data_IF_385852556094
#
_entry.id   IF_385852556094
#
_cell.length_a   1.000
_cell.length_b   1.000
_cell.length_c   1.000
_cell.angle_alpha   90.00
_cell.angle_beta   90.00
_cell.angle_gamma   90.00
#
_symmetry.space_group_name_H-M   'P 1'
#
loop_
_entity.id
_entity.type
_entity.pdbx_description
1 polymer ?
#
# COMPACT_ATOMS: atom_id res chain seq x y z
N UNK A 1 -11.48 -11.51 6.51
CA UNK A 1 -10.83 -10.11 6.56
C UNK A 1 -10.25 -10.08 4.73
N UNK A 2 -9.12 -10.86 5.05
CA UNK A 2 -8.08 -11.32 3.85
C UNK A 2 -9.48 -12.00 2.32
N UNK A 3 -10.07 -13.12 2.79
CA UNK A 3 -11.24 -13.58 1.58
C UNK A 3 -11.48 -12.36 1.15
N UNK A 4 -12.50 -11.80 2.25
CA UNK A 4 -13.10 -10.33 1.43
C UNK A 4 -12.53 -9.30 0.76
N UNK A 5 -11.68 -9.15 0.99
CA UNK A 5 -10.37 -8.16 0.29
C UNK A 5 -10.37 -8.86 -1.04
N UNK A 6 -10.06 -9.95 -1.48
CA UNK A 6 -10.02 -10.62 -3.08
C UNK A 6 -10.82 -11.02 -3.35
N UNK A 7 -12.13 -11.31 -2.95
CA UNK A 7 -13.26 -11.38 -3.37
C UNK A 7 -13.78 -9.97 -3.99
N UNK A 8 -13.69 -9.06 -2.96
CA UNK A 8 -13.96 -7.18 -3.62
C UNK A 8 -12.76 -6.86 -4.76
N UNK A 9 -11.78 -7.16 -4.66
CA UNK A 9 -11.09 -6.51 -6.01
C UNK A 9 -10.76 -7.45 -6.73
N UNK A 10 -11.19 -8.84 -7.39
CA UNK A 10 -11.58 -9.72 -8.00
C UNK A 10 -13.00 -9.61 -9.00
N UNK A 11 -14.23 -9.01 -8.02
CA UNK A 11 -15.28 -8.61 -8.34
C UNK A 11 -15.60 -7.35 -9.05
N UNK A 12 -14.28 -6.20 -8.62
CA UNK A 12 -14.28 -4.68 -9.17
C UNK A 12 -13.49 -4.77 -10.43
N UNK A 13 -12.24 -5.94 -10.50
CA UNK A 13 -11.51 -6.42 -11.39
C UNK A 13 -12.27 -6.88 -12.81
N UNK A 14 -13.28 -7.19 -12.47
CA UNK A 14 -14.57 -8.20 -13.95
C UNK A 14 -15.35 -7.24 -14.19
N UNK A 15 -15.34 -5.91 -13.37
CA UNK A 15 -16.49 -4.99 -13.92
C UNK A 15 -16.04 -4.49 -15.61
N UNK A 16 -15.06 -4.32 -15.70
CA UNK A 16 -14.83 -3.50 -17.01
C UNK A 16 -14.60 -4.78 -18.63
N UNK A 17 -14.80 -6.27 -17.75
CA UNK A 17 -15.16 -7.47 -18.59
C UNK A 17 -16.40 -7.60 -19.30
N UNK A 18 -17.49 -7.01 -18.32
CA UNK A 18 -18.69 -6.92 -18.38
C UNK A 18 -19.39 -5.87 -19.18
N UNK A 19 -18.20 -4.80 -20.01
CA UNK A 19 -18.53 -3.28 -20.57
C UNK A 19 -18.88 -2.13 -19.33
N UNK A 20 -18.99 -2.46 -18.33
CA UNK A 20 -19.49 -1.75 -17.06
C UNK A 20 -18.19 -0.97 -17.22
N UNK A 21 -18.88 0.75 -16.88
CA UNK A 21 -17.55 1.65 -16.52
C UNK A 21 -15.88 1.36 -17.90
N UNK A 22 -16.37 1.00 -18.78
CA UNK A 22 -15.13 0.76 -19.45
C UNK A 22 -14.99 -0.47 -20.10
N UNK A 23 -13.92 -0.81 -21.26
CA UNK A 23 -13.94 -2.26 -21.79
C UNK A 23 -12.11 -1.92 -21.20
N UNK A 24 -11.27 -3.28 -21.62
CA UNK A 24 -10.09 -3.66 -21.66
C UNK A 24 -9.63 -3.36 -23.48
N UNK A 25 -8.65 -2.17 -23.73
CA UNK A 25 -8.25 -2.28 -25.40
C UNK A 25 -6.69 -1.98 -25.46
N UNK A 26 -6.67 -2.55 -26.12
CA UNK A 26 -5.09 -1.73 -26.31
C UNK A 26 -4.83 -1.00 -27.10
N UNK A 27 -3.97 0.41 -26.84
CA UNK A 27 -3.85 1.68 -27.39
C UNK A 27 -2.73 1.84 -28.74
N UNK A 28 -3.10 1.17 -29.62
CA UNK A 28 -2.37 0.93 -31.18
C UNK A 28 -1.53 2.40 -31.19
N UNK A 29 -2.95 3.41 -31.61
CA UNK A 29 -2.33 4.87 -31.52
C UNK A 29 -0.87 5.72 -30.77
N UNK A 30 -0.28 5.18 -29.44
CA UNK A 30 -0.19 5.88 -28.54
C UNK A 30 1.20 5.48 -27.94
N UNK A 31 0.80 4.04 -28.11
CA UNK A 31 1.89 2.76 -26.91
C UNK A 31 1.56 1.66 -26.75
N UNK A 32 1.98 0.30 -27.02
CA UNK A 32 1.59 -0.85 -26.86
C UNK A 32 1.39 -1.60 -25.52
N UNK A 33 0.55 -0.45 -24.50
CA UNK A 33 -0.28 -0.99 -23.54
C UNK A 33 -1.51 -1.40 -23.41
N UNK A 34 -1.78 -2.31 -23.10
CA UNK A 34 -3.28 -3.03 -22.15
C UNK A 34 -4.10 -2.03 -21.56
N UNK A 35 -5.41 -1.29 -21.52
CA UNK A 35 -5.89 -0.75 -20.37
C UNK A 35 -6.86 -0.46 -20.42
N UNK A 36 -8.02 0.15 -19.67
CA UNK A 36 -9.49 0.15 -19.58
C UNK A 36 -9.84 1.20 -20.15
N UNK A 37 -10.53 1.45 -21.47
CA UNK A 37 -10.32 2.73 -22.24
C UNK A 37 -12.37 2.96 -21.91
N UNK A 38 -12.58 3.92 -22.68
CA UNK A 38 -13.88 4.19 -22.63
C UNK A 38 -15.04 4.16 -23.39
N UNK A 39 -16.01 3.60 -23.24
CA UNK A 39 -17.09 2.96 -24.30
C UNK A 39 -17.21 4.05 -25.45
N UNK A 40 -17.56 5.07 -24.32
CA UNK A 40 -18.30 6.38 -25.48
C UNK A 40 -18.05 7.98 -24.46
N UNK A 41 -17.36 8.72 -25.93
CA UNK A 41 -17.14 9.68 -25.37
C UNK A 41 -17.89 10.68 -24.44
N UNK A 42 -19.15 10.66 -24.32
CA UNK A 42 -20.17 10.57 -23.59
C UNK A 42 -20.97 10.25 -22.53
N UNK A 43 -20.34 9.10 -22.28
CA UNK A 43 -20.33 8.22 -20.93
C UNK A 43 -20.59 9.28 -20.04
N UNK A 44 -21.71 9.45 -18.52
CA UNK A 44 -21.71 9.91 -17.93
C UNK A 44 -20.97 9.35 -16.47
N UNK A 45 -20.38 8.53 -16.22
CA UNK A 45 -20.06 7.36 -15.49
C UNK A 45 -18.67 7.02 -15.83
N UNK A 46 -17.81 8.03 -16.83
CA UNK A 46 -16.75 7.82 -16.61
C UNK A 46 -15.96 8.25 -15.85
N UNK A 47 -15.88 8.96 -14.47
CA UNK A 47 -15.62 9.55 -13.39
C UNK A 47 -15.52 8.56 -12.37
N UNK A 48 -16.06 6.79 -12.45
CA UNK A 48 -16.18 6.14 -11.69
C UNK A 48 -14.66 5.26 -10.94
N UNK A 49 -14.20 5.48 -12.06
CA UNK A 49 -13.04 4.71 -11.68
C UNK A 49 -12.23 5.51 -11.18
N UNK A 50 -12.03 6.44 -11.62
CA UNK A 50 -10.76 7.87 -11.12
C UNK A 50 -11.66 8.25 -9.51
N UNK A 51 -12.52 7.87 -9.21
CA UNK A 51 -13.93 8.16 -8.15
C UNK A 51 -13.26 6.88 -6.93
N UNK A 52 -13.58 5.78 -7.49
CA UNK A 52 -13.27 4.81 -6.26
C UNK A 52 -12.17 4.37 -6.14
N UNK A 53 -11.23 5.22 -7.17
CA UNK A 53 -9.63 5.13 -6.65
C UNK A 53 -9.38 6.24 -5.32
N UNK A 54 -10.09 7.76 -5.84
CA UNK A 54 -9.93 8.69 -5.15
C UNK A 54 -10.54 8.62 -3.47
N UNK A 55 -11.96 7.64 -3.24
CA UNK A 55 -12.75 7.64 -2.09
C UNK A 55 -11.74 6.59 -1.36
N UNK A 56 -11.12 5.51 -2.20
CA UNK A 56 -10.15 4.43 -1.28
C UNK A 56 -9.06 5.00 -0.72
N UNK A 57 -8.57 6.18 -1.69
CA UNK A 57 -7.31 6.85 -1.03
C UNK A 57 -7.54 7.64 -0.01
N UNK A 58 -8.68 8.33 -0.10
CA UNK A 58 -8.75 9.33 0.62
C UNK A 58 -9.77 8.36 2.06
N UNK A 59 -10.12 7.18 1.62
CA UNK A 59 -10.32 6.84 3.11
C UNK A 59 -9.77 5.94 4.05
N UNK A 60 -8.41 5.73 3.03
CA UNK A 60 -7.71 4.58 3.53
C UNK A 60 -6.54 5.77 4.55
N UNK A 61 -6.15 7.67 3.80
CA UNK A 61 -5.33 8.07 4.19
C UNK A 61 -5.75 8.72 5.21
N UNK A 62 -7.33 8.90 5.20
CA UNK A 62 -7.97 9.86 6.82
C UNK A 62 -7.92 8.35 7.85
N UNK A 63 -8.25 7.07 7.68
CA UNK A 63 -8.15 5.64 8.69
C UNK A 63 -6.30 6.26 9.30
N UNK A 64 -5.66 6.40 7.97
CA UNK A 64 -4.05 6.23 8.79
C UNK A 64 -4.26 6.91 9.19
N UNK A 65 -4.45 8.78 9.05
CA UNK A 65 -4.17 10.20 9.78
C UNK A 65 -4.69 9.88 10.95
N UNK A 66 -6.23 9.01 11.73
CA UNK A 66 -6.45 9.92 12.41
C UNK A 66 -5.64 8.39 13.33
N UNK A 67 -5.68 7.38 12.74
CA UNK A 67 -5.36 5.73 13.67
C UNK A 67 -4.30 6.35 14.14
N UNK A 68 -2.86 6.95 13.33
CA UNK A 68 -1.62 7.52 14.14
C UNK A 68 -1.87 8.94 15.01
N UNK A 69 -2.34 9.62 14.67
CA UNK A 69 -3.20 10.31 15.52
C UNK A 69 -3.55 10.15 17.23
N UNK A 70 -3.97 9.11 16.92
CA UNK A 70 -4.84 8.78 18.71
C UNK A 70 -3.60 7.73 18.61
N UNK A 71 -2.73 6.85 17.90
CA UNK A 71 -1.56 6.18 18.93
C UNK A 71 -0.82 7.27 18.89
N UNK A 72 -0.18 8.44 18.12
CA UNK A 72 0.84 9.11 18.87
C UNK A 72 0.49 9.70 20.11
N UNK A 73 -0.87 10.53 20.56
CA UNK A 73 -1.29 10.74 21.42
C UNK A 73 -1.42 10.35 23.02
N UNK A 74 -1.74 8.51 22.42
CA UNK A 74 -1.79 7.48 23.77
C UNK A 74 -0.58 7.61 23.84
N UNK A 75 0.49 7.49 23.36
CA UNK A 75 2.17 7.35 23.24
C UNK A 75 2.60 8.42 24.03
N UNK A 76 2.48 9.95 23.56
CA UNK A 76 2.97 11.01 24.18
C UNK A 76 2.26 11.11 25.71
N UNK A 77 0.98 10.53 25.49
CA UNK A 77 0.32 10.86 27.07
C UNK A 77 0.07 9.61 27.54
N UNK A 78 0.76 8.05 27.66
CA UNK A 78 1.34 7.49 28.45
C UNK A 78 2.69 7.68 29.27
N UNK A 79 2.83 8.25 30.33
CA UNK A 79 4.49 8.21 31.19
C UNK A 79 5.55 7.25 30.91
N UNK A 80 6.23 6.99 31.39
CA UNK A 80 7.64 5.88 31.29
C UNK A 80 7.43 4.40 30.90
N UNK A 81 6.18 4.46 31.85
CA UNK A 81 6.35 2.44 31.47
C UNK A 81 5.84 1.98 29.86
N UNK A 82 5.41 3.17 29.12
CA UNK A 82 5.77 2.98 27.37
C UNK A 82 7.08 2.34 27.10
N UNK A 83 8.41 2.81 27.49
CA UNK A 83 9.65 2.63 27.74
C UNK A 83 9.69 0.76 27.94
N UNK A 84 9.04 0.39 29.03
CA UNK A 84 9.27 -0.77 29.26
C UNK A 84 8.68 -2.16 28.86
N UNK A 85 7.32 -1.89 28.32
CA UNK A 85 6.57 -2.37 27.60
C UNK A 85 7.67 -2.90 25.68
N UNK A 86 7.71 -4.36 26.04
CA UNK A 86 8.47 -4.83 24.74
C UNK A 86 7.71 -5.19 23.47
N UNK A 87 6.30 -5.32 23.81
CA UNK A 87 5.31 -6.02 22.73
C UNK A 87 4.76 -4.81 22.17
N UNK A 88 4.46 -3.34 23.04
CA UNK A 88 4.40 -2.42 22.81
C UNK A 88 5.19 -1.28 21.64
N UNK A 89 6.61 -1.55 21.96
CA UNK A 89 7.33 -0.96 21.26
C UNK A 89 7.13 -2.31 19.83
N UNK A 90 7.34 -3.07 19.66
CA UNK A 90 7.19 -4.18 18.66
C UNK A 90 6.02 -3.68 17.40
N UNK A 91 4.63 -3.51 18.82
CA UNK A 91 3.49 -3.06 17.27
C UNK A 91 3.84 -1.64 17.19
N UNK A 92 4.83 -0.44 17.67
CA UNK A 92 4.65 0.74 16.98
C UNK A 92 5.95 0.38 16.15
N UNK A 93 6.87 -0.47 15.70
CA UNK A 93 7.51 -0.92 14.35
C UNK A 93 6.84 -1.56 13.70
N UNK A 94 5.73 -2.01 13.85
CA UNK A 94 4.90 -2.40 12.90
C UNK A 94 3.81 -1.30 12.52
N UNK A 95 3.68 -0.72 13.07
CA UNK A 95 3.00 0.47 12.19
C UNK A 95 3.85 1.51 11.77
N UNK A 96 5.00 1.84 12.23
CA UNK A 96 5.85 2.93 11.70
C UNK A 96 6.00 2.16 10.25
N UNK A 97 6.25 1.22 9.87
CA UNK A 97 6.45 0.25 8.73
C UNK A 97 5.08 0.51 7.97
N UNK A 98 3.73 0.42 8.59
CA UNK A 98 2.76 0.44 7.41
C UNK A 98 2.61 2.31 7.09
N UNK A 99 3.04 2.84 7.91
CA UNK A 99 3.22 4.17 7.43
C UNK A 99 4.51 4.63 6.26
N UNK A 100 5.84 4.30 6.27
CA UNK A 100 6.42 3.87 5.30
C UNK A 100 6.04 3.50 4.23
N UNK A 101 5.11 2.39 4.02
CA UNK A 101 4.41 1.64 3.24
C UNK A 101 3.38 2.42 2.05
N UNK A 102 2.60 3.14 3.25
CA UNK A 102 1.43 4.01 2.95
C UNK A 102 2.18 5.27 2.31
N UNK A 103 3.11 5.85 3.03
CA UNK A 103 3.82 7.02 2.02
C UNK A 103 4.49 6.57 0.68
N UNK A 104 5.45 5.75 0.66
CA UNK A 104 5.17 5.16 -0.78
C UNK A 104 4.71 5.01 -1.87
N UNK A 105 3.65 4.18 -1.22
CA UNK A 105 2.14 4.01 -2.60
C UNK A 105 1.60 5.70 -2.92
N UNK A 106 1.76 6.40 -2.10
CA UNK A 106 1.28 8.36 -2.40
C UNK A 106 2.13 8.32 -3.26
N UNK A 107 3.90 8.23 -3.15
CA UNK A 107 4.45 8.66 -3.50
C UNK A 107 4.52 8.16 -5.16
N UNK A 108 4.05 6.75 -5.27
CA UNK A 108 3.66 6.32 -6.86
C UNK A 108 2.73 6.39 -7.32
N UNK A 109 1.40 6.50 -6.63
CA UNK A 109 0.17 6.77 -7.31
C UNK A 109 -0.33 8.16 -7.40
N UNK A 110 0.31 9.50 -6.24
CA UNK A 110 -0.66 10.89 -6.28
C UNK A 110 -0.03 11.27 -7.74
N UNK A 111 1.49 11.66 -8.52
CA UNK A 111 1.72 11.90 -9.39
C UNK A 111 0.75 11.76 -10.77
N UNK A 112 0.07 10.23 -10.34
CA UNK A 112 -0.74 9.95 -11.63
C UNK A 112 -1.92 10.72 -11.65
N UNK A 113 -2.31 10.86 -10.10
CA UNK A 113 -3.87 11.34 -10.30
C UNK A 113 -3.41 12.41 -10.34
N UNK A 114 -2.53 13.31 -9.52
CA UNK A 114 -2.38 14.95 -10.43
C UNK A 114 -2.10 15.27 -11.81
N UNK A 115 -1.26 14.44 -12.24
CA UNK A 115 -1.18 14.67 -14.08
C UNK A 115 -2.43 14.10 -14.81
N UNK A 116 -3.42 13.11 -14.48
CA UNK A 116 -4.72 13.37 -15.45
C UNK A 116 -5.83 14.37 -14.90
N UNK A 117 -5.88 14.95 -13.30
CA UNK A 117 -6.29 15.92 -13.21
C UNK A 117 -5.76 17.65 -13.65
N UNK A 118 -4.96 17.63 -13.70
CA UNK A 118 -4.20 18.90 -14.43
C UNK A 118 -4.07 18.84 -15.87
N UNK A 119 -3.62 17.78 -16.34
CA UNK A 119 -3.13 17.62 -17.77
C UNK A 119 -4.24 17.64 -18.86
N UNK A 120 -5.44 17.72 -18.45
CA UNK A 120 -6.70 16.90 -19.44
C UNK A 120 -6.73 17.35 -21.02
N UNK A 121 -5.61 18.25 -21.05
CA UNK A 121 -5.56 18.63 -22.58
C UNK A 121 -3.95 18.97 -23.38
N UNK A 122 -3.39 18.57 -22.97
CA UNK A 122 -1.43 18.95 -23.42
C UNK A 122 -0.71 17.57 -23.52
N UNK A 123 0.17 17.32 -24.50
CA UNK A 123 0.63 16.18 -25.14
C UNK A 123 1.18 15.50 -24.51
N UNK A 124 1.07 14.26 -24.11
CA UNK A 124 1.26 13.33 -23.01
C UNK A 124 2.50 12.17 -23.23
N UNK A 125 3.38 12.26 -23.95
CA UNK A 125 4.72 11.63 -24.13
C UNK A 125 5.58 11.01 -22.83
N UNK A 126 6.03 12.12 -22.26
CA UNK A 126 6.99 11.73 -20.76
C UNK A 126 5.89 11.69 -19.66
N UNK A 127 5.36 12.12 -19.36
CA UNK A 127 3.96 12.70 -18.31
C UNK A 127 3.47 11.08 -18.11
N UNK A 128 3.14 10.19 -19.02
CA UNK A 128 2.33 9.14 -19.40
C UNK A 128 3.46 8.25 -18.87
N UNK A 129 4.04 8.08 -19.76
CA UNK A 129 5.43 6.77 -19.44
C UNK A 129 5.71 6.84 -18.05
N UNK A 130 6.35 8.13 -17.46
CA UNK A 130 6.63 8.32 -15.88
C UNK A 130 5.29 7.63 -14.70
N UNK A 131 4.56 8.13 -15.36
CA UNK A 131 3.33 7.84 -14.45
C UNK A 131 3.18 5.94 -14.38
N UNK A 132 3.20 5.55 -15.93
CA UNK A 132 2.99 3.89 -15.91
C UNK A 132 4.18 3.46 -14.79
N UNK A 133 5.75 4.12 -15.14
CA UNK A 133 6.78 3.38 -14.11
C UNK A 133 6.39 3.56 -13.11
N UNK A 134 5.75 4.77 -12.33
CA UNK A 134 5.51 4.35 -10.86
C UNK A 134 4.33 3.83 -10.37
N UNK A 135 3.59 3.41 -10.89
CA UNK A 135 2.60 2.46 -11.07
C UNK A 135 3.22 1.09 -10.48
N UNK A 136 4.32 0.74 -11.84
CA UNK A 136 4.78 -0.38 -11.51
C UNK A 136 5.76 -0.56 -10.79
N UNK A 137 6.77 0.37 -9.83
CA UNK A 137 7.19 0.40 -8.91
C UNK A 137 6.65 0.34 -8.07
N UNK A 138 5.62 0.60 -7.30
CA UNK A 138 5.04 0.48 -6.25
C UNK A 138 5.00 -1.44 -5.98
N UNK A 139 4.83 -2.09 -6.73
CA UNK A 139 4.94 -3.81 -6.53
C UNK A 139 6.10 -3.85 -6.35
N UNK A 140 7.45 -3.18 -6.23
CA UNK A 140 8.68 -4.01 -6.15
C UNK A 140 9.12 -2.72 -5.06
N UNK A 141 8.87 -1.76 -4.92
CA UNK A 141 9.08 -1.06 -3.51
C UNK A 141 9.02 -1.81 -2.07
N UNK A 142 7.57 -2.22 -1.83
CA UNK A 142 6.75 -3.21 -1.05
C UNK A 142 8.54 -3.95 -0.44
N UNK A 143 9.13 -5.04 -1.12
CA UNK A 143 10.04 -6.21 -0.87
C UNK A 143 11.49 -5.21 0.01
N UNK A 144 11.43 -3.96 -0.87
CA UNK A 144 12.88 -3.09 -0.29
C UNK A 144 12.65 -2.38 1.08
N UNK A 145 11.25 -2.01 0.80
CA UNK A 145 10.51 -1.23 2.43
C UNK A 145 10.97 -2.53 3.48
N UNK A 146 10.23 -3.73 3.18
CA UNK A 146 10.43 -4.86 4.26
C UNK A 146 12.34 -4.70 4.61
N UNK A 147 13.00 -4.96 3.77
CA UNK A 147 14.47 -5.18 3.59
C UNK A 147 15.27 -4.40 4.39
N UNK A 148 14.63 -2.81 4.17
CA UNK A 148 15.67 -2.22 4.95
C UNK A 148 14.68 -1.60 6.23
N UNK A 149 13.25 -1.52 6.63
CA UNK A 149 12.83 -1.33 7.83
C UNK A 149 12.31 -2.21 8.69
N UNK A 150 11.84 -3.54 8.48
CA UNK A 150 12.04 -4.67 8.67
C UNK A 150 12.55 -5.64 9.37
N UNK A 151 13.47 -5.24 11.00
CA UNK A 151 14.62 -6.38 11.02
C UNK A 151 14.35 -7.98 10.93
N UNK A 152 12.96 -7.73 11.54
CA UNK A 152 12.60 -9.58 12.30
C UNK A 152 12.09 -9.98 10.64
N UNK A 153 11.88 -9.22 9.43
CA UNK A 153 11.55 -10.09 8.54
C UNK A 153 13.35 -10.53 7.34
N UNK A 154 14.25 -9.59 7.76
CA UNK A 154 15.23 -9.84 7.73
C UNK A 154 16.48 -10.75 8.15
N UNK A 155 16.23 -11.05 9.89
CA UNK A 155 16.09 -12.34 9.99
C UNK A 155 15.52 -13.79 9.89
N UNK A 156 14.70 -13.51 9.25
CA UNK A 156 13.87 -14.21 8.81
C UNK A 156 14.79 -14.89 7.36
N UNK A 157 14.72 -14.18 6.54
CA UNK A 157 15.47 -14.24 5.55
C UNK A 157 16.31 -15.17 5.61
N UNK A 158 17.38 -14.42 6.85
CA UNK A 158 18.87 -14.84 6.77
C UNK A 158 18.38 -16.69 7.13
N UNK A 159 17.65 -16.61 8.13
CA UNK A 159 17.35 -18.05 8.61
C UNK A 159 17.31 -18.89 7.25
N UNK A 160 15.87 -18.74 6.25
CA UNK A 160 15.86 -19.39 5.14
C UNK A 160 16.99 -19.19 4.00
N UNK A 161 17.78 -18.14 3.90
CA UNK A 161 18.92 -17.99 3.00
C UNK A 161 20.26 -19.08 3.68
N UNK A 162 19.91 -19.82 5.29
CA UNK A 162 21.12 -21.00 5.41
C UNK A 162 22.18 -20.20 5.23
N UNK A 163 22.29 -18.70 5.47
CA UNK A 163 23.50 -17.97 6.27
C UNK A 163 23.82 -17.58 7.34
N UNK A 164 24.01 -19.25 8.63
CA UNK A 164 24.31 -19.14 10.47
C UNK A 164 23.75 -18.13 10.91
N UNK A 165 23.61 -18.41 12.35
CA UNK A 165 23.62 -19.02 13.36
C UNK A 165 22.63 -19.43 14.36
N UNK A 166 22.10 -20.67 14.73
CA UNK A 166 21.41 -20.52 15.66
C UNK A 166 21.01 -19.78 16.70
N UNK A 167 20.34 -18.45 17.07
CA UNK A 167 20.35 -17.78 18.20
C UNK A 167 18.83 -18.24 18.57
N UNK A 168 18.68 -19.17 19.97
CA UNK A 168 17.37 -19.54 20.32
C UNK A 168 16.64 -18.47 21.25
N UNK A 169 15.21 -18.49 20.62
CA UNK A 169 14.53 -17.47 21.21
C UNK A 169 14.40 -17.14 23.04
N UNK A 170 14.81 -15.70 22.90
CA UNK A 170 14.60 -15.54 24.59
C UNK A 170 13.84 -16.14 25.45
N UNK A 171 14.44 -17.10 26.58
CA UNK A 171 13.61 -17.43 27.16
C UNK A 171 12.57 -16.55 28.01
N UNK A 172 11.03 -17.38 27.86
CA UNK A 172 10.17 -17.24 28.91
C UNK A 172 10.34 -17.56 30.12
N UNK A 173 11.06 -16.55 31.36
CA UNK A 173 11.19 -16.79 32.59
C UNK A 173 9.93 -17.41 32.98
N UNK A 174 9.60 -18.38 32.89
CA UNK A 174 8.82 -19.02 33.84
C UNK A 174 9.14 -19.03 35.09
N UNK A 175 9.21 -18.04 35.77
CA UNK A 175 9.27 -18.17 37.43
C UNK A 175 8.51 -19.48 37.93
N UNK A 176 8.79 -20.50 38.35
CA UNK A 176 8.07 -21.86 38.84
C UNK A 176 8.02 -20.91 40.85
N UNK A 177 7.34 -20.13 41.07
CA UNK A 177 7.09 -20.13 42.38
C UNK A 177 6.84 -21.54 42.93
N UNK A 178 7.38 -21.75 44.13
CA UNK A 178 7.37 -23.03 44.96
C UNK A 178 6.51 -22.59 46.75
N UNK A 179 5.57 -22.94 46.45
CA UNK A 179 5.12 -23.02 47.83
C UNK A 179 3.94 -24.17 48.14
#
# INVERSE_FOLDING_TARGET
MLSFVWIVSLLLALIPYFHLWGYYKLDEKRRSYCGIRRSVETDPTSWARDFFFVLGFTVTGLTMIITYALIWYKVIHRDNSFGTNKAAKRNLKLFKLIVIIFGAFIICYFPNLLIRAIMRKRGYGYSKAIGVILIWLNCCINPIIYFSFNTEYRLALERLLGCKRSQPPPSSDHTSESS
#
